data_IF_099729193765
#
_entry.id   IF_099729193765
#
_cell.length_a   1.000
_cell.length_b   1.000
_cell.length_c   1.000
_cell.angle_alpha   90.00
_cell.angle_beta   90.00
_cell.angle_gamma   90.00
#
_symmetry.space_group_name_H-M   'P 1'
#
loop_
_entity.id
_entity.type
_entity.pdbx_description
1 polymer ?
#
# COMPACT_ATOMS: atom_id res chain seq x y z
N UNK A 1 0.04 1.17 59.46
CA UNK A 1 0.81 0.75 58.44
C UNK A 1 -0.29 0.37 57.42
N UNK A 2 -0.49 1.53 56.49
CA UNK A 2 -0.63 1.43 54.91
C UNK A 2 -0.34 0.29 53.94
N UNK A 3 -0.68 -0.94 54.31
CA UNK A 3 -0.34 -2.48 53.09
C UNK A 3 -0.58 -1.95 51.67
N UNK A 4 0.29 -1.22 51.45
CA UNK A 4 0.45 -1.52 49.88
C UNK A 4 0.36 -2.57 48.86
N UNK A 5 -0.67 -2.69 48.53
CA UNK A 5 -1.22 -4.36 47.63
C UNK A 5 0.06 -3.95 46.48
N UNK A 6 0.71 -5.02 45.56
CA UNK A 6 1.52 -4.48 44.44
C UNK A 6 0.18 -4.57 43.13
N UNK A 7 -0.58 -3.59 42.69
CA UNK A 7 -1.55 -3.79 41.46
C UNK A 7 -0.33 -4.43 40.84
N UNK A 8 -0.14 -5.60 40.34
CA UNK A 8 0.00 -6.65 39.36
C UNK A 8 -0.78 -5.96 38.18
N UNK A 9 -0.21 -5.11 37.16
CA UNK A 9 -0.21 -4.84 36.14
C UNK A 9 -0.23 -6.07 34.97
N UNK A 10 -1.42 -6.55 35.04
CA UNK A 10 -1.78 -8.02 33.74
C UNK A 10 -1.24 -7.24 32.66
N UNK A 11 -0.02 -7.77 31.77
CA UNK A 11 0.14 -7.49 30.75
C UNK A 11 -0.80 -7.61 29.45
N UNK A 12 -1.90 -7.31 29.26
CA UNK A 12 -3.29 -7.70 28.39
C UNK A 12 -2.22 -8.59 27.60
N UNK A 13 -2.42 -9.69 27.03
CA UNK A 13 -2.18 -10.38 25.54
C UNK A 13 -2.29 -9.52 24.68
N UNK A 14 -3.37 -8.62 24.39
CA UNK A 14 -3.29 -7.99 23.08
C UNK A 14 -1.98 -7.06 22.69
N UNK A 15 -1.29 -6.62 23.61
CA UNK A 15 -0.10 -6.05 23.67
C UNK A 15 0.96 -6.58 23.27
N UNK A 16 1.39 -7.64 23.63
CA UNK A 16 2.43 -8.72 22.44
C UNK A 16 1.90 -9.25 21.59
N UNK A 17 0.84 -9.42 21.18
CA UNK A 17 0.52 -10.20 20.46
C UNK A 17 1.17 -10.35 18.98
N UNK A 18 0.92 -8.78 18.30
CA UNK A 18 1.58 -8.14 17.24
C UNK A 18 3.14 -8.10 16.54
N UNK A 19 3.50 -7.93 18.11
CA UNK A 19 5.61 -8.38 18.37
C UNK A 19 5.78 -9.64 18.11
N UNK A 20 4.97 -10.26 18.74
CA UNK A 20 5.45 -12.05 18.41
C UNK A 20 4.77 -12.58 16.84
N UNK A 21 3.73 -11.96 16.63
CA UNK A 21 3.36 -12.45 15.17
C UNK A 21 4.19 -11.73 14.06
N UNK A 22 4.88 -10.38 14.17
CA UNK A 22 5.50 -10.12 13.28
C UNK A 22 7.41 -11.06 13.63
N UNK A 23 7.36 -11.04 14.99
CA UNK A 23 8.96 -11.36 14.58
C UNK A 23 8.87 -13.24 14.26
N UNK A 24 7.98 -13.81 14.53
CA UNK A 24 7.75 -15.15 13.93
C UNK A 24 7.61 -15.38 12.30
N UNK A 25 6.65 -14.03 11.39
CA UNK A 25 6.54 -14.12 10.25
C UNK A 25 7.62 -13.68 9.66
N UNK A 26 8.61 -12.89 10.40
CA UNK A 26 10.45 -12.15 9.83
C UNK A 26 11.11 -13.93 10.07
N UNK A 27 11.09 -14.60 11.08
CA UNK A 27 12.10 -15.48 11.13
C UNK A 27 11.59 -16.61 10.17
N UNK A 28 10.00 -17.02 10.22
CA UNK A 28 10.03 -17.87 9.02
C UNK A 28 10.31 -17.53 8.08
N UNK A 29 9.75 -15.97 7.21
CA UNK A 29 10.40 -16.22 5.97
C UNK A 29 12.07 -16.26 5.85
N UNK A 30 12.92 -15.84 6.36
CA UNK A 30 14.19 -15.99 6.70
C UNK A 30 14.60 -17.18 6.43
N UNK A 31 14.26 -17.95 7.11
CA UNK A 31 14.38 -19.65 7.05
C UNK A 31 13.70 -20.73 5.68
N UNK A 32 12.85 -20.00 5.16
CA UNK A 32 12.50 -20.43 4.29
C UNK A 32 12.90 -20.17 3.12
N UNK A 33 13.90 -18.75 3.15
CA UNK A 33 14.32 -18.10 1.90
C UNK A 33 16.39 -19.27 1.84
N UNK A 34 16.44 -20.07 2.63
CA UNK A 34 17.75 -21.11 2.52
C UNK A 34 17.42 -22.14 1.94
N UNK A 35 18.42 -22.53 0.72
CA UNK A 35 18.52 -23.41 0.04
C UNK A 35 18.74 -24.79 0.70
N UNK A 36 19.53 -24.57 1.88
CA UNK A 36 19.84 -25.86 2.65
C UNK A 36 18.68 -25.92 4.29
N UNK A 37 19.03 -27.03 4.19
CA UNK A 37 18.46 -27.67 5.31
C UNK A 37 18.88 -26.97 7.07
N UNK A 38 18.10 -26.08 7.37
CA UNK A 38 18.90 -25.77 8.95
C UNK A 38 18.47 -26.65 9.56
N UNK A 39 20.45 -26.51 10.81
CA UNK A 39 20.03 -27.31 11.71
C UNK A 39 20.10 -26.66 12.82
N UNK A 40 19.20 -27.48 13.85
CA UNK A 40 17.49 -27.13 15.14
C UNK A 40 18.06 -26.12 15.87
N UNK A 41 19.67 -25.49 16.15
CA UNK A 41 19.94 -24.55 16.60
C UNK A 41 20.10 -23.11 15.92
N UNK A 42 20.23 -23.22 14.35
CA UNK A 42 19.91 -22.22 13.78
C UNK A 42 18.61 -21.66 14.04
N UNK A 43 17.86 -22.90 13.67
CA UNK A 43 16.34 -22.01 13.71
C UNK A 43 16.01 -21.26 14.55
N UNK A 44 16.34 -21.84 16.14
CA UNK A 44 16.42 -20.93 17.06
C UNK A 44 17.03 -20.13 16.99
N UNK A 45 18.16 -19.51 16.64
CA UNK A 45 19.05 -18.03 16.49
C UNK A 45 18.12 -17.38 15.35
N UNK A 46 17.27 -17.70 13.74
CA UNK A 46 16.67 -17.26 13.59
C UNK A 46 15.68 -16.86 13.80
N UNK A 47 14.82 -17.59 14.84
CA UNK A 47 13.52 -17.59 15.77
C UNK A 47 13.77 -16.51 16.32
N UNK A 48 14.44 -16.45 17.54
CA UNK A 48 15.31 -15.38 18.45
C UNK A 48 15.78 -13.90 17.44
N UNK A 49 16.23 -13.84 16.58
CA UNK A 49 16.54 -12.97 16.02
C UNK A 49 15.31 -12.01 14.92
N UNK A 50 14.36 -13.02 14.56
CA UNK A 50 13.15 -12.72 14.07
C UNK A 50 12.15 -12.20 15.54
N UNK A 51 11.95 -12.78 16.42
CA UNK A 51 11.26 -12.07 17.61
C UNK A 51 11.85 -10.44 17.76
N UNK A 52 13.69 -10.15 18.39
CA UNK A 52 14.19 -8.93 18.14
C UNK A 52 13.66 -8.37 17.05
N UNK A 53 13.67 -8.75 15.80
CA UNK A 53 12.61 -7.79 15.43
C UNK A 53 11.91 -7.14 15.16
N UNK A 54 11.06 -8.12 15.41
CA UNK A 54 8.90 -7.81 15.44
C UNK A 54 9.10 -6.61 16.89
N UNK A 55 9.92 -6.94 18.21
CA UNK A 55 10.02 -5.85 19.06
C UNK A 55 10.79 -4.28 18.73
N UNK A 56 11.81 -4.60 18.15
CA UNK A 56 12.10 -3.04 17.40
C UNK A 56 11.21 -2.67 16.85
N UNK A 57 10.56 -2.88 15.43
CA UNK A 57 9.28 -2.61 14.75
C UNK A 57 8.31 -1.97 15.64
N UNK A 58 7.77 -2.73 16.59
CA UNK A 58 6.46 -3.11 17.60
C UNK A 58 7.03 -1.49 18.35
N UNK A 59 8.03 -1.27 18.97
CA UNK A 59 8.39 -0.42 19.63
C UNK A 59 8.59 0.75 18.72
N UNK A 60 9.19 1.11 17.93
CA UNK A 60 9.08 2.05 16.70
C UNK A 60 7.92 2.66 16.39
N UNK A 61 6.73 1.96 15.98
CA UNK A 61 5.31 1.89 15.94
C UNK A 61 5.06 2.84 16.69
N UNK A 62 5.00 1.91 17.92
CA UNK A 62 4.31 2.75 19.33
C UNK A 62 5.10 3.92 19.69
N UNK A 63 6.17 4.28 19.51
CA UNK A 63 7.35 5.79 19.28
C UNK A 63 6.68 6.80 18.44
N UNK A 64 5.98 6.34 17.15
CA UNK A 64 5.55 7.48 16.51
C UNK A 64 4.03 7.04 16.59
N UNK A 65 2.97 6.98 17.73
CA UNK A 65 1.99 6.89 18.29
C UNK A 65 1.06 5.85 16.98
N UNK A 66 1.35 4.88 16.36
CA UNK A 66 1.10 3.98 15.49
C UNK A 66 0.21 2.45 16.44
N UNK A 67 -0.73 2.34 16.51
CA UNK A 67 -1.31 1.16 16.74
C UNK A 67 -0.63 -0.04 16.24
N UNK A 68 0.17 -1.12 16.06
CA UNK A 68 0.46 -2.38 16.05
C UNK A 68 -0.29 -3.20 15.78
N UNK A 69 -1.77 -3.47 16.29
CA UNK A 69 -2.75 -4.18 16.22
C UNK A 69 -3.33 -5.20 14.90
N UNK A 70 -3.02 -3.92 13.61
CA UNK A 70 -3.21 -5.06 12.49
C UNK A 70 -2.07 -5.44 12.02
N UNK A 71 -1.07 -5.83 12.27
CA UNK A 71 0.01 -6.54 11.92
C UNK A 71 -0.36 -8.02 12.54
N UNK A 72 -1.52 -8.05 13.35
CA UNK A 72 -1.78 -9.66 13.72
C UNK A 72 -2.30 -10.19 12.43
N UNK A 73 -2.19 -9.93 11.36
CA UNK A 73 -3.22 -10.72 10.02
C UNK A 73 -1.39 -11.76 9.71
N UNK A 74 -0.30 -10.78 10.09
CA UNK A 74 0.93 -11.29 9.85
C UNK A 74 0.80 -13.45 10.31
N UNK A 75 -0.15 -13.20 11.04
CA UNK A 75 -0.35 -14.62 11.81
C UNK A 75 -0.84 -15.43 10.88
N UNK A 76 -1.63 -15.16 9.63
CA UNK A 76 -2.09 -16.15 8.78
C UNK A 76 -0.84 -17.02 8.05
N UNK A 77 0.08 -16.35 7.80
CA UNK A 77 1.40 -16.85 7.03
C UNK A 77 1.90 -17.69 7.92
N UNK A 78 1.41 -17.70 8.87
CA UNK A 78 3.05 -18.10 10.18
C UNK A 78 2.09 -19.36 10.68
N UNK A 79 0.82 -19.86 10.15
CA UNK A 79 0.33 -20.70 10.84
C UNK A 79 -0.05 -21.66 9.21
N UNK A 80 0.11 -21.29 7.99
CA UNK A 80 0.13 -21.60 6.99
C UNK A 80 0.77 -22.68 6.59
N UNK A 81 0.43 -23.53 6.42
CA UNK A 81 0.95 -25.54 6.18
C UNK A 81 2.40 -25.03 4.64
N UNK A 82 1.92 -24.50 3.81
CA UNK A 82 2.75 -24.58 2.74
C UNK A 82 3.87 -23.12 2.47
N UNK A 83 4.80 -23.63 1.77
CA UNK A 83 5.74 -22.21 1.61
C UNK A 83 6.19 -21.81 0.49
N UNK A 84 5.36 -20.45 0.15
CA UNK A 84 5.44 -20.25 -1.39
C UNK A 84 5.74 -18.63 -0.99
N UNK A 85 6.77 -18.32 -1.44
CA UNK A 85 7.40 -16.84 -1.35
C UNK A 85 6.08 -15.35 -1.74
N UNK A 86 5.66 -15.90 -2.68
CA UNK A 86 4.65 -14.91 -3.18
C UNK A 86 3.44 -14.94 -2.35
N UNK A 87 3.07 -16.31 -1.43
CA UNK A 87 2.11 -16.13 -0.07
C UNK A 87 2.74 -15.35 1.16
N UNK A 88 3.61 -15.26 1.60
CA UNK A 88 4.76 -14.42 2.56
C UNK A 88 4.42 -12.79 1.84
N UNK A 89 5.15 -12.14 0.31
CA UNK A 89 4.89 -11.15 -0.25
C UNK A 89 3.40 -10.52 -0.30
N UNK A 90 2.62 -11.54 -0.37
CA UNK A 90 1.36 -11.24 -0.51
C UNK A 90 0.71 -10.63 0.99
N UNK A 91 0.91 -11.36 1.96
CA UNK A 91 0.64 -11.45 3.45
C UNK A 91 1.29 -10.04 4.24
N UNK A 92 2.51 -9.94 3.85
CA UNK A 92 3.41 -8.60 3.81
C UNK A 92 2.60 -7.23 3.14
N UNK A 93 1.79 -7.54 2.07
CA UNK A 93 1.91 -6.31 1.72
C UNK A 93 -0.01 -6.31 2.15
N UNK A 94 -1.00 -6.91 2.72
CA UNK A 94 -1.75 -6.69 3.54
C UNK A 94 -2.01 -6.27 4.70
N UNK A 95 -0.81 -7.18 5.58
CA UNK A 95 -0.38 -6.85 6.34
C UNK A 95 -0.06 -5.05 7.12
N UNK A 96 0.92 -4.63 5.91
CA UNK A 96 1.09 -3.15 5.70
C UNK A 96 0.25 -2.29 5.04
N UNK A 97 -0.67 -2.56 4.40
CA UNK A 97 -1.86 -1.86 4.29
C UNK A 97 -2.86 -1.64 5.54
N UNK A 98 -2.99 -2.63 5.74
CA UNK A 98 -3.93 -2.52 7.28
C UNK A 98 -3.51 -2.07 7.81
N UNK A 99 -1.85 -2.07 8.57
CA UNK A 99 -1.64 -1.11 9.37
C UNK A 99 -1.42 0.30 9.13
N UNK A 100 -1.55 0.65 7.62
CA UNK A 100 -2.17 1.98 7.42
C UNK A 100 -3.18 2.35 7.41
N UNK A 101 -4.15 1.72 7.21
CA UNK A 101 -5.67 2.00 7.32
C UNK A 101 -6.14 2.25 8.17
N UNK A 102 -5.72 1.09 9.58
CA UNK A 102 -6.20 1.23 10.62
C UNK A 102 -5.79 2.70 11.57
N UNK A 103 -4.35 2.90 11.25
CA UNK A 103 -4.27 3.95 11.93
C UNK A 103 -4.34 5.55 11.25
N UNK A 104 -4.44 5.40 9.76
CA UNK A 104 -5.45 6.48 9.12
C UNK A 104 -6.75 6.57 10.09
N UNK A 105 -7.18 5.50 10.05
CA UNK A 105 -9.00 5.75 10.80
C UNK A 105 -8.99 6.37 12.29
N UNK A 106 -8.16 5.78 12.84
CA UNK A 106 -8.06 5.99 14.55
C UNK A 106 -7.45 7.08 15.14
N UNK A 107 -7.21 8.34 13.47
CA UNK A 107 -6.37 9.39 13.69
C UNK A 107 -7.78 10.61 13.13
N UNK A 108 -9.17 10.13 12.24
CA UNK A 108 -10.08 10.96 11.91
C UNK A 108 -10.60 10.61 13.56
N UNK A 109 -10.49 11.73 14.32
CA UNK A 109 -11.63 11.66 15.52
C UNK A 109 -12.71 12.05 15.54
N UNK A 110 -13.65 12.29 15.70
CA UNK A 110 -15.23 12.35 15.76
C UNK A 110 -15.37 13.92 15.62
N UNK A 111 -15.38 14.08 14.07
CA UNK A 111 -15.86 15.79 13.44
C UNK A 111 -16.66 16.09 14.39
N UNK A 112 -16.40 17.78 15.02
CA UNK A 112 -16.87 18.28 16.02
C UNK A 112 -18.70 19.40 15.14
N UNK A 113 -19.57 18.36 14.98
CA UNK A 113 -20.67 18.95 15.19
C UNK A 113 -22.06 19.01 15.78
N UNK A 114 -22.04 19.64 16.35
CA UNK A 114 -23.96 20.22 17.34
C UNK A 114 -23.87 18.96 18.34
N UNK A 115 -23.48 19.18 19.34
CA UNK A 115 -24.53 18.68 20.42
C UNK A 115 -25.28 20.52 20.79
N UNK A 116 -26.03 20.78 20.38
CA UNK A 116 -28.08 20.84 20.40
C UNK A 116 -29.13 20.94 19.47
N UNK A 117 -29.79 20.65 20.36
CA UNK A 117 -31.19 20.44 20.19
C UNK A 117 -32.08 19.78 20.56
N UNK A 118 -32.08 20.36 22.59
CA UNK A 118 -33.90 20.15 22.97
C UNK A 118 -34.76 20.91 22.73
N UNK A 119 -36.12 20.58 22.56
CA UNK A 119 -37.42 21.40 22.35
C UNK A 119 -37.37 21.84 23.69
N UNK A 120 -38.16 22.93 23.62
CA UNK A 120 -39.80 23.15 22.33
C UNK A 120 -39.94 24.71 22.14
N UNK A 121 -40.91 24.66 21.47
CA UNK A 121 -41.97 25.87 21.18
C UNK A 121 -43.37 26.21 22.35
N UNK A 122 -44.39 26.81 22.40
CA UNK A 122 -44.39 27.95 21.41
C UNK A 122 -45.09 29.50 21.89
N UNK A 123 -46.06 29.86 21.44
CA UNK A 123 -47.13 30.89 20.30
C UNK A 123 -47.11 32.23 20.38
N UNK A 124 -47.52 32.35 19.31
CA UNK A 124 -48.45 33.83 18.02
C UNK A 124 -48.10 34.88 18.77
N UNK A 125 -47.88 35.86 17.50
CA UNK A 125 -49.09 35.86 16.21
C UNK A 125 -48.80 37.46 15.60
N UNK A 126 -49.48 37.93 14.78
CA UNK A 126 -49.62 37.96 13.54
C UNK A 126 -48.95 38.85 12.69
N UNK A 127 -48.93 38.57 11.11
CA UNK A 127 -49.45 38.58 10.10
C UNK A 127 -49.29 40.52 9.21
N UNK A 128 -48.22 40.48 8.38
CA UNK A 128 -48.91 41.51 7.89
C UNK A 128 -48.23 40.98 6.30
N UNK A 129 -49.36 41.46 5.02
CA UNK A 129 -49.35 41.18 3.78
C UNK A 129 -48.79 42.46 3.02
N UNK A 130 -48.18 42.13 1.10
CA UNK A 130 -47.65 43.48 0.59
C UNK A 130 -45.96 43.29 0.38
N UNK A 131 -45.65 43.59 -0.91
CA UNK A 131 -46.04 43.41 -2.10
C UNK A 131 -45.02 43.52 -3.21
N UNK A 132 -45.33 42.60 -4.40
CA UNK A 132 -44.53 42.96 -5.76
C UNK A 132 -43.24 42.74 -5.90
N UNK A 133 -42.88 42.16 -7.10
CA UNK A 133 -41.48 43.11 -7.72
C UNK A 133 -40.58 41.61 -8.37
N UNK A 134 -41.21 40.61 -9.10
CA UNK A 134 -40.17 40.84 -10.29
C UNK A 134 -38.86 41.27 -10.26
N UNK A 135 -38.22 40.19 -9.85
CA UNK A 135 -36.48 40.14 -11.13
C UNK A 135 -36.57 38.91 -11.84
N UNK A 136 -36.69 38.53 -12.75
CA UNK A 136 -35.51 38.17 -13.57
C UNK A 136 -35.00 36.74 -13.47
N UNK A 137 -35.76 35.92 -14.15
CA UNK A 137 -35.17 35.13 -15.49
C UNK A 137 -34.34 35.33 -15.93
N UNK A 138 -32.99 34.81 -16.12
CA UNK A 138 -31.43 34.91 -16.10
C UNK A 138 -31.02 33.62 -16.43
N UNK A 139 -31.02 32.94 -16.68
CA UNK A 139 -29.85 31.69 -17.14
C UNK A 139 -29.60 31.70 -19.09
N UNK A 140 -28.21 31.89 -19.82
CA UNK A 140 -27.95 30.91 -19.94
C UNK A 140 -25.83 31.02 -20.10
N UNK A 141 -25.48 30.22 -19.54
CA UNK A 141 -23.55 29.66 -20.05
C UNK A 141 -23.15 30.76 -20.78
N UNK A 142 -21.92 31.13 -20.00
CA UNK A 142 -20.59 31.62 -20.71
C UNK A 142 -19.24 30.94 -20.28
N UNK A 143 -19.20 29.81 -20.29
CA UNK A 143 -17.64 29.25 -20.37
C UNK A 143 -16.72 29.61 -21.37
N UNK A 144 -15.83 30.50 -20.68
CA UNK A 144 -14.54 30.64 -20.80
C UNK A 144 -13.95 31.06 -19.60
N UNK A 145 -12.77 30.70 -18.99
CA UNK A 145 -11.51 30.07 -19.85
C UNK A 145 -10.36 30.77 -19.20
N UNK A 146 -10.30 31.47 -18.40
CA UNK A 146 -9.56 31.96 -17.72
C UNK A 146 -8.21 31.07 -17.18
N UNK A 147 -7.40 30.99 -17.96
CA UNK A 147 -6.11 29.98 -17.71
C UNK A 147 -5.21 30.08 -16.43
N UNK A 148 -4.85 29.26 -15.13
CA UNK A 148 -4.20 29.26 -14.65
C UNK A 148 -3.09 28.27 -15.04
N UNK A 149 -2.30 28.55 -15.87
CA UNK A 149 -1.58 27.23 -15.91
C UNK A 149 -0.35 28.00 -16.57
N UNK A 150 0.15 28.70 -15.43
CA UNK A 150 1.95 29.27 -14.91
C UNK A 150 1.66 29.02 -13.43
N UNK A 151 2.45 28.08 -12.93
CA UNK A 151 3.26 28.47 -11.72
C UNK A 151 3.38 27.16 -10.69
N UNK A 152 2.42 25.92 -11.11
CA UNK A 152 2.51 24.54 -10.12
C UNK A 152 3.25 23.63 -10.75
N UNK A 153 4.34 24.16 -11.15
CA UNK A 153 5.29 22.80 -12.19
C UNK A 153 6.18 22.61 -10.98
N UNK A 154 6.14 22.17 -10.11
CA UNK A 154 6.90 21.35 -8.71
C UNK A 154 6.66 20.85 -7.80
N UNK A 155 5.68 20.61 -6.84
CA UNK A 155 5.07 19.76 -5.77
C UNK A 155 4.17 18.75 -6.34
N UNK A 156 3.48 18.59 -7.28
CA UNK A 156 2.65 17.90 -7.39
C UNK A 156 3.15 16.46 -8.09
N UNK A 157 4.16 16.08 -8.74
CA UNK A 157 4.79 14.78 -9.26
C UNK A 157 5.59 14.18 -8.11
N UNK A 158 6.33 15.17 -7.51
CA UNK A 158 7.22 14.44 -6.51
C UNK A 158 6.84 13.30 -6.01
N UNK A 159 5.47 12.96 -5.36
CA UNK A 159 5.19 11.81 -4.86
C UNK A 159 5.41 10.43 -5.87
N UNK A 160 4.37 11.11 -7.07
CA UNK A 160 4.55 9.75 -8.11
C UNK A 160 5.99 9.54 -8.48
N UNK A 161 6.61 9.98 -8.76
CA UNK A 161 8.22 10.33 -9.05
C UNK A 161 8.59 9.26 -8.04
N UNK A 162 8.58 9.67 -7.04
CA UNK A 162 9.72 8.55 -5.48
C UNK A 162 8.79 7.69 -5.62
N UNK A 163 7.80 6.91 -5.66
CA UNK A 163 7.08 5.72 -5.90
C UNK A 163 7.37 5.36 -7.07
N UNK A 164 7.54 5.69 -8.31
CA UNK A 164 7.97 5.19 -9.56
C UNK A 164 9.75 4.80 -9.22
N UNK A 165 10.18 5.60 -8.79
CA UNK A 165 11.71 5.30 -8.63
C UNK A 165 11.88 4.58 -7.58
N UNK A 166 11.37 4.37 -6.56
CA UNK A 166 11.52 3.59 -5.80
C UNK A 166 10.84 2.21 -5.81
N UNK A 167 9.79 2.25 -6.35
CA UNK A 167 9.64 0.70 -6.80
C UNK A 167 10.38 -0.20 -7.94
N UNK A 168 11.16 0.97 -9.48
CA UNK A 168 11.51 0.41 -10.12
C UNK A 168 13.11 -0.01 -9.41
N UNK A 169 13.72 0.70 -8.30
CA UNK A 169 14.93 0.77 -7.82
C UNK A 169 14.68 -1.05 -7.23
N UNK A 170 13.66 -1.25 -6.50
CA UNK A 170 13.34 -2.63 -5.73
C UNK A 170 13.14 -3.48 -6.61
N UNK A 171 12.54 -3.05 -8.41
CA UNK A 171 12.24 -4.44 -8.93
C UNK A 171 13.47 -4.48 -9.85
N UNK A 172 14.44 -3.64 -9.94
CA UNK A 172 15.73 -3.55 -10.27
C UNK A 172 16.78 -4.44 -9.71
N UNK A 173 16.38 -4.62 -8.46
CA UNK A 173 17.69 -4.88 -7.55
C UNK A 173 17.00 -6.44 -7.49
N UNK A 174 15.48 -7.06 -7.56
CA UNK A 174 15.55 -8.45 -7.36
C UNK A 174 14.91 -8.84 -8.61
N UNK A 175 15.33 -8.17 -9.71
CA UNK A 175 14.97 -8.54 -11.03
C UNK A 175 15.83 -9.85 -11.35
N UNK A 176 15.06 -10.68 -12.06
CA UNK A 176 15.89 -12.49 -12.53
C UNK A 176 16.40 -12.16 -13.75
N UNK A 177 17.77 -12.96 -13.45
CA UNK A 177 19.04 -12.41 -14.38
C UNK A 177 18.87 -13.64 -15.66
N UNK A 178 17.98 -14.34 -15.81
CA UNK A 178 17.34 -15.16 -17.45
C UNK A 178 16.16 -15.69 -17.38
N UNK A 179 15.97 -16.52 -18.03
CA UNK A 179 14.82 -17.17 -18.49
C UNK A 179 13.98 -17.86 -17.38
N UNK A 180 12.40 -17.13 -17.29
CA UNK A 180 11.70 -18.16 -15.95
C UNK A 180 10.73 -18.67 -16.14
N UNK A 181 10.39 -19.57 -15.53
CA UNK A 181 9.16 -20.43 -15.69
C UNK A 181 7.71 -19.72 -16.06
N UNK A 182 7.38 -21.27 -16.81
CA UNK A 182 5.82 -20.81 -17.16
C UNK A 182 5.48 -19.57 -18.50
N UNK A 183 4.39 -18.67 -17.77
CA UNK A 183 4.27 -17.80 -19.19
C UNK A 183 5.58 -16.87 -19.14
N UNK A 184 6.05 -16.34 -17.95
CA UNK A 184 6.68 -15.52 -18.12
C UNK A 184 7.78 -16.01 -19.00
N UNK A 185 8.77 -17.50 -19.08
CA UNK A 185 9.62 -17.33 -19.74
C UNK A 185 8.54 -17.59 -21.47
N UNK A 186 7.70 -18.00 -21.86
CA UNK A 186 6.88 -17.77 -22.60
C UNK A 186 6.89 -16.41 -23.07
N UNK A 187 6.83 -15.57 -22.27
CA UNK A 187 6.71 -14.08 -23.10
C UNK A 187 8.09 -13.05 -23.38
N UNK A 188 9.01 -14.13 -22.60
CA UNK A 188 10.27 -13.45 -22.95
C UNK A 188 10.78 -14.12 -24.20
N UNK A 189 10.33 -15.70 -24.49
CA UNK A 189 10.45 -16.24 -25.83
C UNK A 189 10.06 -15.56 -27.17
N UNK A 190 8.71 -15.27 -26.98
CA UNK A 190 7.97 -14.39 -27.84
C UNK A 190 8.36 -13.45 -27.94
N UNK A 191 8.62 -12.82 -27.18
CA UNK A 191 9.25 -10.95 -27.35
C UNK A 191 11.02 -10.82 -28.06
N UNK A 192 11.39 -12.31 -28.01
CA UNK A 192 12.59 -12.64 -28.67
C UNK A 192 12.52 -12.99 -30.16
N UNK A 193 11.68 -13.65 -30.59
CA UNK A 193 11.14 -13.98 -31.74
C UNK A 193 10.20 -13.89 -32.91
N UNK A 194 9.35 -12.31 -32.31
CA UNK A 194 8.35 -11.87 -32.35
C UNK A 194 6.97 -12.89 -33.01
N UNK A 195 7.24 -14.08 -31.65
CA UNK A 195 6.05 -14.89 -31.60
C UNK A 195 4.81 -14.67 -31.49
N UNK A 196 3.54 -15.80 -30.63
CA UNK A 196 2.70 -15.51 -30.72
C UNK A 196 2.15 -16.08 -28.96
N UNK A 197 1.86 -15.63 -28.14
CA UNK A 197 2.03 -16.01 -26.95
C UNK A 197 0.51 -16.64 -26.82
N UNK A 198 0.66 -17.46 -25.94
CA UNK A 198 -0.63 -18.31 -25.26
C UNK A 198 -1.85 -17.14 -25.86
N UNK A 199 -3.57 -17.53 -25.86
CA UNK A 199 -4.60 -16.60 -26.43
C UNK A 199 -4.72 -15.93 -25.04
N UNK A 200 -4.68 -14.40 -25.24
CA UNK A 200 -5.43 -14.01 -26.50
C UNK A 200 -4.37 -13.38 -27.11
N UNK A 201 -2.82 -13.72 -27.14
CA UNK A 201 -1.92 -13.09 -27.90
C UNK A 201 -0.59 -12.69 -27.58
N UNK A 202 -1.86 -11.39 -27.11
CA UNK A 202 -0.82 -9.99 -26.19
C UNK A 202 0.26 -9.20 -27.09
N UNK A 203 -0.42 -8.82 -28.75
CA UNK A 203 0.77 -8.47 -29.67
C UNK A 203 1.18 -7.19 -29.04
N UNK A 204 0.62 -6.22 -28.46
CA UNK A 204 1.54 -4.89 -27.67
C UNK A 204 2.55 -5.22 -27.24
N UNK A 205 2.47 -6.26 -26.00
CA UNK A 205 3.13 -6.50 -24.91
C UNK A 205 5.05 -7.68 -25.96
N UNK A 206 4.16 -8.34 -26.76
CA UNK A 206 5.05 -8.79 -27.80
C UNK A 206 6.14 -7.55 -28.52
N UNK A 207 5.30 -6.67 -29.09
CA UNK A 207 5.91 -5.25 -29.83
C UNK A 207 6.73 -4.95 -28.95
N UNK A 208 6.46 -4.69 -27.67
CA UNK A 208 7.13 -3.49 -26.91
C UNK A 208 8.75 -4.56 -26.22
N UNK A 209 8.39 -6.21 -25.66
CA UNK A 209 9.37 -6.88 -25.86
C UNK A 209 10.17 -7.21 -26.73
N UNK A 210 10.09 -6.91 -27.89
CA UNK A 210 11.08 -7.16 -28.95
C UNK A 210 11.75 -5.94 -29.32
N UNK A 211 10.98 -4.82 -29.03
CA UNK A 211 12.12 -3.16 -28.98
C UNK A 211 13.47 -3.70 -27.54
N UNK A 212 12.95 -4.34 -26.58
CA UNK A 212 13.53 -4.46 -25.35
C UNK A 212 14.40 -5.40 -25.82
N UNK A 213 14.06 -6.64 -26.18
CA UNK A 213 15.57 -7.04 -27.20
C UNK A 213 16.31 -6.92 -27.53
N UNK A 214 16.23 -5.54 -28.69
CA UNK A 214 16.99 -4.67 -29.62
C UNK A 214 18.13 -3.85 -28.67
N UNK A 215 17.95 -3.52 -26.97
CA UNK A 215 18.92 -2.63 -26.40
C UNK A 215 20.13 -3.70 -26.14
N UNK A 216 21.69 -3.09 -26.51
CA UNK A 216 22.59 -3.52 -26.09
C UNK A 216 23.05 -4.30 -24.90
N UNK A 217 22.34 -4.12 -23.57
CA UNK A 217 23.00 -4.54 -22.38
C UNK A 217 22.58 -5.56 -22.12
N UNK A 218 23.03 -7.02 -21.25
CA UNK A 218 22.32 -8.10 -20.37
C UNK A 218 21.65 -8.79 -21.76
N UNK A 219 21.18 -10.08 -20.85
CA UNK A 219 20.73 -11.06 -21.86
C UNK A 219 18.98 -10.72 -22.49
N UNK A 220 18.59 -11.57 -23.31
CA UNK A 220 17.24 -11.03 -23.99
C UNK A 220 16.25 -11.11 -22.76
N UNK A 221 16.39 -12.12 -22.27
CA UNK A 221 15.20 -12.48 -20.77
C UNK A 221 15.52 -11.35 -19.67
N UNK A 222 16.86 -11.15 -19.72
CA UNK A 222 16.61 -9.95 -18.55
C UNK A 222 16.38 -8.81 -18.93
N UNK A 223 16.78 -8.08 -20.56
CA UNK A 223 15.86 -6.74 -21.26
C UNK A 223 14.22 -7.01 -20.80
N UNK A 224 13.27 -7.97 -21.22
CA UNK A 224 12.35 -8.21 -20.98
C UNK A 224 11.54 -8.01 -19.09
N UNK A 225 12.70 -8.59 -18.59
CA UNK A 225 12.16 -8.58 -17.26
C UNK A 225 12.27 -7.20 -16.41
N UNK A 226 13.14 -6.66 -17.34
CA UNK A 226 13.15 -4.86 -17.17
C UNK A 226 12.71 -4.28 -17.59
N UNK A 227 11.89 -4.46 -18.77
CA UNK A 227 10.88 -4.10 -19.39
C UNK A 227 9.31 -3.83 -18.34
N UNK A 228 9.21 -4.56 -17.85
CA UNK A 228 7.64 -5.62 -16.99
C UNK A 228 8.19 -4.80 -15.69
N UNK A 229 9.52 -4.60 -14.78
CA UNK A 229 9.76 -3.36 -13.83
C UNK A 229 9.27 -2.41 -14.10
N UNK A 230 9.85 -1.71 -15.51
CA UNK A 230 9.41 -0.56 -15.80
C UNK A 230 7.50 -0.29 -15.84
N UNK A 231 7.38 -1.48 -16.16
CA UNK A 231 5.63 -1.46 -16.38
C UNK A 231 5.14 -0.95 -15.08
N UNK A 232 5.36 -1.96 -14.52
CA UNK A 232 5.37 -2.73 -12.95
C UNK A 232 5.39 -1.05 -12.43
N UNK A 233 6.92 -0.05 -12.47
CA UNK A 233 6.83 1.04 -11.44
C UNK A 233 5.67 2.57 -12.02
N UNK A 234 5.96 2.02 -13.66
CA UNK A 234 4.55 3.11 -13.90
C UNK A 234 3.21 2.94 -13.62
N UNK A 235 2.59 1.91 -13.86
CA UNK A 235 2.14 1.22 -12.81
C UNK A 235 1.13 2.08 -11.05
N UNK A 236 1.78 1.96 -10.47
CA UNK A 236 2.13 2.07 -9.24
C UNK A 236 1.79 3.96 -9.26
N UNK A 237 2.62 4.72 -10.04
CA UNK A 237 2.69 6.29 -9.82
C UNK A 237 1.25 6.45 -10.49
N UNK A 238 0.60 6.15 -11.54
CA UNK A 238 -0.31 6.23 -12.53
C UNK A 238 -1.77 5.53 -11.21
N UNK A 239 -1.24 5.37 -10.43
CA UNK A 239 -2.18 4.50 -9.46
C UNK A 239 -2.64 5.49 -8.13
N UNK A 240 -1.25 5.41 -7.56
CA UNK A 240 -1.00 6.82 -6.76
C UNK A 240 -1.45 8.41 -6.93
N UNK A 241 -1.10 8.84 -8.45
CA UNK A 241 -2.05 9.98 -9.39
C UNK A 241 -3.52 9.70 -9.22
N UNK A 242 -3.75 8.48 -9.73
CA UNK A 242 -4.80 8.26 -9.71
C UNK A 242 -6.02 8.50 -8.16
N UNK A 243 -5.21 8.03 -7.19
CA UNK A 243 -6.18 7.98 -5.90
C UNK A 243 -5.93 9.50 -5.73
N UNK A 244 -4.82 10.11 -5.40
CA UNK A 244 -4.97 11.70 -5.32
C UNK A 244 -5.69 12.69 -6.24
N UNK A 245 -5.81 12.17 -7.39
CA UNK A 245 -7.18 13.12 -8.19
C UNK A 245 -8.49 12.44 -7.85
N UNK A 246 -8.90 11.48 -6.97
CA UNK A 246 -10.26 11.45 -7.02
C UNK A 246 -10.73 11.90 -5.14
N UNK A 247 -9.39 11.76 -4.06
CA UNK A 247 -9.22 12.01 -2.71
C UNK A 247 -8.98 13.25 -2.32
N UNK A 248 -7.98 14.20 -3.40
CA UNK A 248 -7.78 15.86 -3.34
C UNK A 248 -6.10 15.61 -1.79
N UNK A 249 -6.13 14.34 -1.32
CA UNK A 249 -5.37 13.58 0.15
C UNK A 249 -4.35 12.87 -0.14
N UNK A 250 -3.36 12.67 0.08
CA UNK A 250 -1.86 12.13 -0.22
C UNK A 250 -1.67 11.41 0.99
N UNK A 251 -3.07 10.78 1.54
CA UNK A 251 -3.69 9.84 2.57
C UNK A 251 -4.99 9.87 2.28
N UNK A 252 -5.31 8.67 1.59
CA UNK A 252 -6.58 8.13 1.69
C UNK A 252 -7.30 8.45 2.87
N UNK A 253 -8.53 9.25 3.10
CA UNK A 253 -9.50 9.70 3.74
C UNK A 253 -10.14 8.62 4.65
#
# INVERSE_FOLDING_TARGET
MPTVTPVIQRTHPRRSLPTLLLGLYVGRVAAETSTQPWPGWALAIVVVAGLGVGWLVVRLLRALRWDPLPLAILGVYVIWPHTTGALAAGVALAGSVSLVVWNAEGRAGPSPHSSDRGHPSPPSSPRKRGEDGNRQYAAPLHRQGEGQGEGRMGRGGLLEGAVFAGALAVYLATLAPSVLPADAGEFQLVGAVLGIAHPPGYPLYTLLAHTATLLPWGDAAWRVNALSALCGALTLAVVVRGVRRETGSVAAA
#
